data_IF_954112412473
#
_entry.id   IF_954112412473
#
_cell.length_a   1.000
_cell.length_b   1.000
_cell.length_c   1.000
_cell.angle_alpha   90.00
_cell.angle_beta   90.00
_cell.angle_gamma   90.00
#
_symmetry.space_group_name_H-M   'P 1'
#
loop_
_entity.id
_entity.type
_entity.pdbx_description
1 polymer ?
#
# COMPACT_ATOMS: atom_id res chain seq x y z
N UNK A 1 -94.98 22.99 63.28
CA UNK A 1 -94.05 22.04 64.24
C UNK A 1 -92.90 21.08 63.28
N UNK A 2 -91.77 21.39 63.37
CA UNK A 2 -90.68 20.45 63.66
C UNK A 2 -89.66 20.89 63.17
N UNK A 3 -88.73 21.23 63.16
CA UNK A 3 -87.16 21.08 63.67
C UNK A 3 -86.47 19.92 62.91
N UNK A 4 -85.27 19.45 62.54
CA UNK A 4 -84.29 19.03 62.47
C UNK A 4 -83.58 19.29 61.09
N UNK A 5 -82.42 19.95 61.32
CA UNK A 5 -81.23 19.86 61.25
C UNK A 5 -80.10 19.51 60.49
N UNK A 6 -79.02 20.43 60.00
CA UNK A 6 -78.34 20.38 58.92
C UNK A 6 -77.47 19.61 59.46
N UNK A 7 -76.32 18.90 58.94
CA UNK A 7 -75.05 18.54 59.49
C UNK A 7 -74.12 18.44 58.04
N UNK A 8 -73.70 19.50 58.13
CA UNK A 8 -72.13 19.62 56.98
C UNK A 8 -71.15 18.38 56.59
N UNK A 9 -70.90 18.08 55.89
CA UNK A 9 -69.64 17.19 55.90
C UNK A 9 -69.22 17.97 54.66
N UNK A 10 -68.07 18.74 55.01
CA UNK A 10 -66.91 19.07 54.11
C UNK A 10 -66.13 18.06 53.77
N UNK A 11 -65.98 17.68 52.52
CA UNK A 11 -64.86 16.75 51.42
C UNK A 11 -63.73 17.05 51.56
N UNK A 12 -62.90 17.50 51.76
CA UNK A 12 -61.25 17.88 51.82
C UNK A 12 -61.00 17.19 50.32
N UNK A 13 -60.77 17.83 49.37
CA UNK A 13 -60.18 17.69 48.40
C UNK A 13 -58.64 17.61 47.96
N UNK A 14 -58.25 17.03 48.65
CA UNK A 14 -56.45 16.13 48.82
C UNK A 14 -55.71 16.67 47.53
N UNK A 15 -55.33 17.83 46.72
CA UNK A 15 -54.66 17.81 45.50
C UNK A 15 -52.89 17.18 46.09
N UNK A 16 -53.01 16.18 44.71
CA UNK A 16 -51.97 15.61 45.08
C UNK A 16 -51.12 16.05 43.93
N UNK A 17 -50.49 17.19 44.35
CA UNK A 17 -49.46 17.66 43.37
C UNK A 17 -48.33 16.59 42.94
N UNK A 18 -48.19 15.78 41.76
CA UNK A 18 -47.54 14.79 41.76
C UNK A 18 -46.56 15.44 40.95
N UNK A 19 -45.14 16.01 41.92
CA UNK A 19 -44.10 16.48 41.11
C UNK A 19 -43.19 15.66 39.97
N UNK A 20 -44.02 15.43 39.00
CA UNK A 20 -43.03 15.15 37.80
C UNK A 20 -41.41 15.46 38.22
N UNK A 21 -40.62 14.51 38.59
CA UNK A 21 -39.21 14.73 38.51
C UNK A 21 -39.19 14.57 36.92
N UNK A 22 -38.55 15.71 36.10
CA UNK A 22 -37.89 14.77 34.82
C UNK A 22 -36.51 14.23 34.81
N UNK A 23 -37.07 12.93 34.45
CA UNK A 23 -36.11 11.60 34.25
C UNK A 23 -34.78 12.71 33.32
N UNK A 24 -33.45 13.21 33.69
CA UNK A 24 -32.72 13.54 32.63
C UNK A 24 -32.43 11.71 32.85
N UNK A 25 -32.84 11.49 31.22
CA UNK A 25 -31.89 9.82 30.92
C UNK A 25 -30.67 10.96 30.53
N UNK A 26 -29.70 10.44 31.35
CA UNK A 26 -28.35 10.50 30.71
C UNK A 26 -27.82 9.62 29.88
N UNK A 27 -28.11 10.43 27.94
CA UNK A 27 -27.67 10.15 27.57
C UNK A 27 -26.16 9.07 27.57
N UNK A 28 -26.43 7.85 27.53
CA UNK A 28 -24.89 7.35 28.00
C UNK A 28 -23.72 7.92 26.73
N UNK A 29 -22.90 8.95 27.45
CA UNK A 29 -21.63 9.44 26.53
C UNK A 29 -21.05 8.28 25.51
N UNK A 30 -21.30 8.58 24.23
CA UNK A 30 -20.83 7.30 23.06
C UNK A 30 -18.87 7.32 23.57
N UNK A 31 -18.67 6.22 23.70
CA UNK A 31 -17.26 6.00 24.02
C UNK A 31 -16.44 7.11 22.58
N UNK A 32 -15.82 7.49 23.82
CA UNK A 32 -14.86 8.89 22.89
C UNK A 32 -14.32 7.93 21.63
N UNK A 33 -13.58 8.62 20.33
CA UNK A 33 -13.39 8.11 19.36
C UNK A 33 -11.42 8.73 20.21
N UNK A 34 -10.68 7.83 19.19
CA UNK A 34 -9.55 7.87 19.56
C UNK A 34 -8.90 9.26 18.81
N UNK A 35 -7.85 10.18 19.53
CA UNK A 35 -7.83 11.60 18.54
C UNK A 35 -7.45 11.64 17.05
N UNK A 36 -6.78 10.27 17.22
CA UNK A 36 -5.95 10.38 15.58
C UNK A 36 -6.84 10.10 14.40
N UNK A 37 -8.10 9.04 15.22
CA UNK A 37 -8.71 8.73 14.19
C UNK A 37 -9.94 9.84 13.87
N UNK A 38 -10.21 10.34 15.00
CA UNK A 38 -11.31 11.66 15.02
C UNK A 38 -11.08 12.42 14.06
N UNK A 39 -9.91 13.17 13.85
CA UNK A 39 -8.96 13.93 13.44
C UNK A 39 -9.60 13.85 11.95
N UNK A 40 -9.71 12.65 11.49
CA UNK A 40 -10.04 12.18 9.86
C UNK A 40 -11.42 12.09 9.85
N UNK A 41 -12.34 11.83 10.89
CA UNK A 41 -13.57 11.90 10.96
C UNK A 41 -13.85 13.07 10.58
N UNK A 42 -13.62 13.96 11.54
CA UNK A 42 -13.86 15.78 11.60
C UNK A 42 -13.69 16.28 10.11
N UNK A 43 -12.66 15.65 9.42
CA UNK A 43 -12.37 16.09 8.09
C UNK A 43 -12.72 15.43 7.18
N UNK A 44 -13.98 14.86 7.07
CA UNK A 44 -14.42 13.76 6.58
C UNK A 44 -13.43 13.46 5.35
N UNK A 45 -12.24 13.10 5.27
CA UNK A 45 -11.46 12.80 4.36
C UNK A 45 -9.84 12.28 5.30
N UNK A 46 -9.72 11.13 4.50
CA UNK A 46 -8.48 10.37 4.52
C UNK A 46 -7.50 11.15 3.17
N UNK A 47 -6.16 11.18 3.76
CA UNK A 47 -4.67 11.88 2.65
C UNK A 47 -4.74 10.74 2.68
N UNK A 48 -4.05 9.89 1.48
CA UNK A 48 -3.72 8.94 1.02
C UNK A 48 -1.97 8.88 -0.25
N UNK A 49 -1.19 9.21 0.17
CA UNK A 49 -0.17 8.93 -0.35
C UNK A 49 -0.13 8.27 -1.48
N UNK A 50 0.52 8.64 -2.66
CA UNK A 50 0.54 7.39 -4.18
C UNK A 50 1.49 7.94 -4.85
N UNK A 51 2.46 7.24 -5.22
CA UNK A 51 3.34 7.81 -6.25
C UNK A 51 3.20 8.00 -7.43
N UNK A 52 3.76 9.34 -7.63
CA UNK A 52 3.43 10.51 -8.64
C UNK A 52 2.86 9.84 -9.63
N UNK A 53 4.65 8.42 -10.73
CA UNK A 53 4.30 7.89 -11.82
C UNK A 53 3.73 6.71 -11.66
N UNK A 54 2.75 6.01 -12.55
CA UNK A 54 2.18 4.57 -12.25
C UNK A 54 3.21 3.89 -12.77
N UNK A 55 2.74 2.75 -11.64
CA UNK A 55 3.28 1.64 -11.08
C UNK A 55 2.20 0.16 -11.84
N UNK A 56 1.74 -0.15 -12.74
CA UNK A 56 0.65 -0.56 -13.10
C UNK A 56 1.20 -2.43 -12.62
N UNK A 57 0.27 -2.91 -12.19
CA UNK A 57 -1.35 -2.92 -11.85
C UNK A 57 -1.75 -1.86 -11.04
N UNK A 58 -0.71 -1.75 -10.11
CA UNK A 58 -1.01 -1.28 -8.68
C UNK A 58 -1.61 -0.21 -8.76
N UNK A 59 -1.02 0.94 -9.29
CA UNK A 59 -1.04 2.57 -9.47
C UNK A 59 -1.03 2.70 -10.81
N UNK A 60 -2.34 2.88 -11.75
CA UNK A 60 -2.52 3.69 -12.65
C UNK A 60 -3.23 4.87 -12.55
N UNK A 61 -3.28 5.34 -13.72
CA UNK A 61 -4.46 6.89 -13.97
C UNK A 61 -5.11 6.34 -14.79
N UNK A 62 -6.07 6.35 -14.95
CA UNK A 62 -7.43 6.18 -15.95
C UNK A 62 -7.36 7.25 -16.92
N UNK A 63 -8.42 6.90 -17.80
CA UNK A 63 -8.67 7.90 -19.06
C UNK A 63 -9.27 9.62 -18.81
N UNK A 64 -9.58 9.33 -17.66
CA UNK A 64 -9.95 11.07 -17.15
C UNK A 64 -8.91 11.83 -15.47
N UNK A 65 -7.57 10.95 -15.93
CA UNK A 65 -6.54 11.64 -15.51
C UNK A 65 -6.85 10.75 -13.49
N UNK A 66 -7.78 9.94 -12.92
CA UNK A 66 -7.95 9.72 -11.99
C UNK A 66 -7.00 8.56 -11.47
N UNK A 67 -6.78 8.23 -10.15
CA UNK A 67 -6.15 7.34 -9.66
C UNK A 67 -6.73 5.79 -9.94
N UNK A 68 -6.19 4.78 -10.38
CA UNK A 68 -6.65 3.50 -10.94
C UNK A 68 -5.68 2.73 -10.38
N UNK A 69 -6.50 0.98 -10.32
CA UNK A 69 -5.32 0.16 -9.75
C UNK A 69 -5.78 -0.33 -8.43
N UNK A 70 -5.15 -1.46 -8.09
CA UNK A 70 -5.07 -2.43 -7.02
C UNK A 70 -5.30 -1.48 -5.98
N UNK A 71 -4.04 -0.22 -5.66
CA UNK A 71 -3.82 0.61 -4.50
C UNK A 71 -4.90 1.67 -4.21
N UNK A 72 -5.20 2.35 -5.56
CA UNK A 72 -6.40 3.30 -5.38
C UNK A 72 -7.77 2.68 -4.99
N UNK A 73 -7.86 1.25 -5.09
CA UNK A 73 -9.29 0.60 -4.90
C UNK A 73 -9.29 0.45 -3.65
N UNK A 74 -8.19 0.01 -2.88
CA UNK A 74 -8.26 -0.43 -1.97
C UNK A 74 -8.28 0.86 -0.50
N UNK A 75 -7.59 2.32 -1.25
CA UNK A 75 -7.65 3.29 -0.08
C UNK A 75 -9.38 3.33 -0.40
N UNK A 76 -9.70 3.98 -1.27
CA UNK A 76 -11.50 4.08 -1.19
C UNK A 76 -12.14 3.30 -0.41
N UNK A 77 -11.73 1.84 -0.77
CA UNK A 77 -12.71 0.52 0.10
C UNK A 77 -12.39 0.82 1.75
N UNK A 78 -10.74 1.27 2.14
CA UNK A 78 -10.62 1.95 3.04
C UNK A 78 -11.84 3.17 4.00
N UNK A 79 -11.25 3.65 3.13
CA UNK A 79 -12.02 4.83 3.64
C UNK A 79 -13.27 5.00 4.20
N UNK A 80 -13.98 4.52 2.80
CA UNK A 80 -15.63 4.10 2.99
C UNK A 80 -15.73 2.98 4.14
N UNK A 81 -14.85 2.18 4.57
CA UNK A 81 -14.83 1.51 5.83
C UNK A 81 -15.20 2.77 7.07
N UNK A 82 -13.84 3.42 7.30
CA UNK A 82 -13.83 4.36 7.84
C UNK A 82 -14.71 5.72 7.87
N UNK A 83 -15.79 5.63 6.77
CA UNK A 83 -16.91 6.78 7.71
C UNK A 83 -16.65 7.89 6.61
N UNK A 84 -15.35 7.83 5.72
CA UNK A 84 -14.64 9.34 5.28
C UNK A 84 -14.54 8.96 3.57
N UNK A 85 -13.63 9.74 2.57
CA UNK A 85 -13.64 9.75 1.64
C UNK A 85 -11.87 10.21 1.47
N UNK A 86 -11.34 8.84 0.17
CA UNK A 86 -9.93 9.12 0.08
C UNK A 86 -9.55 10.42 -1.14
N UNK A 87 -8.50 11.31 -0.41
CA UNK A 87 -7.99 12.04 -1.39
C UNK A 87 -6.50 11.43 -1.62
N UNK A 88 -5.90 11.04 -2.45
CA UNK A 88 -4.63 10.67 -3.10
C UNK A 88 -3.82 12.34 -3.18
N UNK A 89 -2.54 11.83 -2.77
CA UNK A 89 -1.30 12.82 -2.43
C UNK A 89 -0.55 11.71 -3.37
N UNK A 90 -0.40 12.98 -5.08
CA UNK A 90 0.46 12.18 -5.45
C UNK A 90 2.22 13.51 -6.61
N UNK A 91 2.53 13.49 -4.79
CA UNK A 91 3.57 14.19 -4.97
C UNK A 91 5.03 14.29 -5.40
N UNK A 92 4.67 12.42 -5.63
CA UNK A 92 6.09 11.88 -4.53
C UNK A 92 6.80 10.90 -5.99
N UNK A 93 7.46 10.90 -6.97
CA UNK A 93 8.25 10.40 -7.74
C UNK A 93 8.95 9.00 -6.83
N UNK A 94 9.56 8.69 -6.19
CA UNK A 94 10.13 7.47 -6.03
C UNK A 94 9.18 7.18 -4.52
N UNK A 95 9.59 5.54 -4.36
CA UNK A 95 8.86 5.04 -3.17
C UNK A 95 9.28 5.50 -2.05
N UNK A 96 10.65 6.19 -1.48
CA UNK A 96 11.40 6.96 -0.35
C UNK A 96 10.18 7.94 -0.47
N UNK A 97 10.24 9.26 -1.16
CA UNK A 97 9.68 10.31 -1.20
C UNK A 97 8.26 9.60 -0.88
N UNK A 98 7.25 8.58 -1.30
CA UNK A 98 5.78 8.52 -0.52
C UNK A 98 5.63 8.09 0.90
N UNK A 99 7.29 7.48 1.46
CA UNK A 99 7.22 7.57 2.98
C UNK A 99 7.68 8.95 3.28
N UNK A 100 8.23 10.16 2.76
CA UNK A 100 8.88 11.04 3.40
C UNK A 100 6.95 11.73 3.66
N UNK A 101 6.21 11.85 2.64
CA UNK A 101 4.92 12.49 2.66
C UNK A 101 4.37 12.71 3.76
N UNK A 102 4.31 10.96 3.55
CA UNK A 102 3.29 10.34 5.00
C UNK A 102 4.31 11.32 6.76
N UNK A 103 5.66 10.83 6.63
CA UNK A 103 6.43 11.45 7.83
C UNK A 103 6.06 12.83 8.34
N UNK A 104 6.37 13.55 6.99
CA UNK A 104 5.82 14.82 6.99
C UNK A 104 4.67 15.31 7.41
N UNK A 105 4.00 13.80 7.46
CA UNK A 105 2.06 14.42 7.82
C UNK A 105 0.92 15.38 6.90
N UNK A 106 1.76 15.24 5.70
CA UNK A 106 1.42 15.63 4.04
C UNK A 106 0.30 14.80 4.11
N UNK A 107 0.41 13.51 4.04
CA UNK A 107 -1.14 12.61 4.10
C UNK A 107 -0.62 11.81 5.29
N UNK A 108 -2.10 11.37 5.50
CA UNK A 108 -2.34 10.16 6.74
C UNK A 108 -1.74 8.76 6.60
N UNK A 109 -1.95 8.15 5.54
CA UNK A 109 -1.75 7.04 5.15
C UNK A 109 -0.89 6.92 3.32
N UNK A 110 -0.15 6.22 3.40
CA UNK A 110 0.20 5.85 2.02
C UNK A 110 0.16 3.90 1.61
N UNK A 111 -0.83 4.40 0.73
CA UNK A 111 -1.34 2.52 0.09
C UNK A 111 -0.85 2.56 -1.26
N UNK A 112 0.26 2.26 -1.36
CA UNK A 112 1.36 2.44 -2.80
C UNK A 112 2.47 1.47 -3.05
N UNK A 113 1.86 0.37 -2.67
CA UNK A 113 2.93 -0.55 -3.40
C UNK A 113 4.12 -0.82 -2.16
N UNK A 114 4.12 -0.09 -0.82
CA UNK A 114 5.06 -0.03 -0.25
C UNK A 114 5.77 -1.35 0.65
N UNK A 115 7.16 -2.04 0.55
CA UNK A 115 7.61 -2.91 0.85
C UNK A 115 8.12 -1.99 1.99
N UNK A 116 7.71 -2.64 3.65
CA UNK A 116 8.58 -2.10 4.41
C UNK A 116 10.33 -2.54 5.00
N UNK A 117 10.95 -1.81 5.37
CA UNK A 117 12.20 -1.77 5.86
C UNK A 117 12.45 -1.04 7.12
N UNK A 118 13.55 -1.32 7.51
CA UNK A 118 13.84 -1.07 9.19
C UNK A 118 14.21 0.39 8.85
N UNK A 119 15.07 1.10 7.84
CA UNK A 119 15.28 2.22 7.22
C UNK A 119 13.96 3.40 7.27
N UNK A 120 12.83 3.17 6.57
CA UNK A 120 11.72 3.48 6.51
C UNK A 120 10.94 3.16 7.70
N UNK A 121 10.77 2.35 8.48
CA UNK A 121 10.22 2.04 9.84
C UNK A 121 10.54 3.40 11.18
N UNK A 122 11.92 3.85 10.71
CA UNK A 122 11.77 4.87 11.84
C UNK A 122 11.03 6.39 11.82
N UNK A 123 10.49 6.18 10.75
CA UNK A 123 9.41 7.76 10.46
C UNK A 123 8.48 7.27 10.53
N UNK A 124 8.17 6.24 9.89
CA UNK A 124 6.16 6.39 9.59
C UNK A 124 5.74 4.27 10.57
N UNK A 125 4.79 4.36 10.65
CA UNK A 125 4.54 3.19 11.05
C UNK A 125 4.16 2.61 10.11
N UNK A 126 4.02 1.09 9.66
CA UNK A 126 3.61 0.05 8.70
C UNK A 126 2.31 -0.62 9.38
N UNK A 127 1.45 -1.20 8.79
CA UNK A 127 0.65 -1.94 8.88
C UNK A 127 0.78 -3.90 8.92
N UNK A 128 0.27 -4.60 9.38
CA UNK A 128 0.00 -6.15 8.79
C UNK A 128 0.51 -6.30 7.19
N UNK A 129 1.00 -7.27 6.42
CA UNK A 129 0.86 -7.13 5.48
C UNK A 129 -0.19 -7.86 4.74
N UNK A 130 -0.74 -6.91 3.65
CA UNK A 130 -1.43 -7.15 2.78
C UNK A 130 -1.61 -7.88 1.30
N UNK A 131 -0.19 -8.05 1.03
CA UNK A 131 0.36 -8.93 -0.35
C UNK A 131 1.76 -9.50 -0.02
N UNK A 132 1.73 -10.51 -0.28
CA UNK A 132 2.91 -10.95 0.00
C UNK A 132 3.46 -10.85 -1.22
N UNK A 133 4.57 -10.59 -1.46
CA UNK A 133 5.42 -10.09 -2.65
C UNK A 133 6.87 -11.04 -3.02
N UNK A 134 7.52 -11.12 -3.28
CA UNK A 134 8.30 -12.03 -4.11
C UNK A 134 9.50 -10.86 -4.83
N UNK A 135 10.20 -10.41 -4.86
CA UNK A 135 11.60 -9.52 -5.82
C UNK A 135 11.90 -11.01 -6.61
N UNK A 136 12.08 -10.39 -7.52
CA UNK A 136 12.59 -11.48 -9.29
C UNK A 136 13.61 -10.45 -9.45
N UNK A 137 14.89 -11.12 -9.57
CA UNK A 137 15.74 -10.75 -10.96
C UNK A 137 15.76 -11.23 -11.96
N UNK A 138 15.78 -10.30 -13.22
CA UNK A 138 15.59 -10.63 -14.63
C UNK A 138 16.91 -10.33 -15.06
N UNK A 139 17.30 -10.64 -16.14
CA UNK A 139 18.59 -10.47 -16.83
C UNK A 139 18.61 -10.86 -18.19
N UNK A 140 19.51 -10.36 -19.01
CA UNK A 140 19.61 -10.44 -20.50
C UNK A 140 20.36 -11.79 -20.92
N UNK A 141 19.62 -12.42 -21.49
CA UNK A 141 19.82 -14.31 -21.58
C UNK A 141 21.40 -14.00 -23.04
N UNK A 142 21.38 -13.06 -23.84
CA UNK A 142 22.65 -12.80 -24.48
C UNK A 142 23.77 -13.11 -23.76
N UNK A 143 23.99 -11.82 -22.89
CA UNK A 143 24.89 -11.69 -22.29
C UNK A 143 25.64 -12.98 -20.84
N UNK A 144 24.47 -13.40 -20.28
CA UNK A 144 24.54 -14.29 -19.43
C UNK A 144 24.84 -15.44 -20.07
N UNK A 145 24.44 -16.31 -21.57
CA UNK A 145 24.96 -17.15 -22.46
C UNK A 145 26.72 -16.69 -22.45
N UNK A 146 26.83 -15.46 -22.54
CA UNK A 146 28.67 -15.22 -23.16
C UNK A 146 29.37 -15.34 -21.44
N UNK A 147 28.58 -15.14 -20.09
CA UNK A 147 29.17 -14.95 -19.29
C UNK A 147 29.69 -16.64 -19.06
N UNK A 148 28.67 -17.54 -19.17
CA UNK A 148 28.87 -19.09 -19.07
C UNK A 148 30.02 -19.44 -20.02
N UNK A 149 30.13 -18.91 -21.07
CA UNK A 149 30.79 -19.75 -22.27
C UNK A 149 32.04 -19.03 -21.18
N UNK A 150 32.57 -17.79 -21.45
CA UNK A 150 33.90 -16.97 -21.55
C UNK A 150 34.84 -16.95 -20.06
N UNK A 151 33.30 -17.23 -18.70
CA UNK A 151 34.46 -17.10 -17.66
C UNK A 151 33.63 -18.79 -16.74
N UNK A 152 32.83 -19.48 -17.25
CA UNK A 152 32.03 -20.36 -16.86
C UNK A 152 30.79 -20.54 -15.49
N UNK A 153 30.74 -19.35 -15.61
CA UNK A 153 29.20 -18.96 -14.65
C UNK A 153 28.45 -19.76 -14.84
N UNK A 154 28.04 -20.56 -14.41
CA UNK A 154 26.85 -21.25 -14.04
C UNK A 154 25.68 -20.79 -13.59
N UNK A 155 25.02 -19.89 -12.93
CA UNK A 155 24.43 -19.20 -12.08
C UNK A 155 24.59 -17.52 -11.49
N UNK A 156 23.16 -17.27 -11.70
CA UNK A 156 23.35 -15.56 -11.60
C UNK A 156 24.25 -15.69 -10.17
N UNK A 157 24.20 -16.44 -8.73
CA UNK A 157 24.62 -16.06 -7.73
C UNK A 157 26.10 -16.01 -8.03
N UNK A 158 26.19 -16.91 -9.14
CA UNK A 158 28.02 -16.93 -9.12
C UNK A 158 28.52 -15.95 -9.47
N UNK A 159 27.85 -15.01 -10.53
CA UNK A 159 28.26 -13.72 -10.45
C UNK A 159 29.31 -12.75 -9.49
N UNK A 160 27.99 -12.76 -8.18
CA UNK A 160 29.01 -11.65 -7.28
C UNK A 160 29.68 -11.70 -6.68
N UNK A 161 30.57 -13.62 -6.31
CA UNK A 161 31.84 -13.98 -6.75
C UNK A 161 32.95 -13.70 -7.41
N UNK A 162 32.71 -13.94 -8.91
CA UNK A 162 33.67 -13.44 -9.60
C UNK A 162 33.92 -12.19 -10.33
N UNK A 163 35.09 -11.74 -10.29
CA UNK A 163 35.37 -10.47 -10.82
C UNK A 163 34.51 -9.71 -11.81
N UNK A 164 34.18 -10.47 -12.99
CA UNK A 164 33.04 -10.13 -13.75
C UNK A 164 32.49 -9.34 -13.65
N UNK A 165 31.79 -9.46 -12.16
CA UNK A 165 30.57 -8.33 -11.49
C UNK A 165 31.00 -6.71 -11.23
N UNK A 166 32.19 -7.06 -11.71
CA UNK A 166 32.67 -5.09 -11.70
C UNK A 166 32.19 -4.13 -12.88
N UNK A 167 32.10 -4.87 -13.74
CA UNK A 167 31.32 -4.38 -15.40
C UNK A 167 30.70 -4.82 -15.66
N UNK A 168 29.94 -5.52 -14.93
CA UNK A 168 28.18 -5.71 -14.64
C UNK A 168 27.71 -4.40 -14.79
N UNK A 169 26.14 -3.83 -15.28
CA UNK A 169 25.41 -2.83 -14.69
C UNK A 169 24.17 -3.88 -14.05
N UNK A 170 23.58 -3.46 -12.70
CA UNK A 170 22.67 -4.18 -12.19
C UNK A 170 21.26 -3.36 -12.31
N UNK A 171 20.46 -3.21 -12.94
CA UNK A 171 18.83 -2.33 -12.65
C UNK A 171 18.00 -1.93 -11.63
N UNK A 172 17.66 -1.38 -11.46
CA UNK A 172 16.83 -0.93 -10.08
C UNK A 172 15.97 0.29 -10.27
N UNK A 173 14.46 -0.10 -10.10
CA UNK A 173 13.51 1.36 -10.09
C UNK A 173 14.13 2.09 -8.73
N UNK A 174 14.51 3.36 -8.59
CA UNK A 174 15.27 4.21 -7.95
C UNK A 174 13.69 4.26 -6.63
N UNK A 175 14.58 4.59 -5.32
CA UNK A 175 13.89 4.97 -4.08
C UNK A 175 13.29 3.50 -3.35
N UNK A 176 13.52 2.13 -4.49
CA UNK A 176 12.45 0.92 -3.96
C UNK A 176 13.54 0.02 -2.58
N UNK A 177 13.27 -0.74 -2.44
CA UNK A 177 13.99 -1.86 -1.31
C UNK A 177 14.91 -2.23 -2.10
N UNK A 178 14.85 -2.45 -3.66
CA UNK A 178 15.59 -3.25 -4.65
C UNK A 178 17.20 -2.49 -4.40
N UNK A 179 16.76 -0.99 -3.90
CA UNK A 179 17.85 -1.16 -4.42
C UNK A 179 19.35 -1.67 -3.25
N UNK A 180 18.48 -1.34 -1.66
CA UNK A 180 19.43 -2.30 -0.36
C UNK A 180 19.56 -3.79 -0.99
N UNK A 181 18.64 -4.11 -1.70
CA UNK A 181 18.83 -5.72 -2.12
C UNK A 181 20.16 -5.94 -3.08
N UNK A 182 20.15 -5.28 -4.12
CA UNK A 182 20.94 -5.54 -4.79
C UNK A 182 22.43 -5.20 -4.40
N UNK A 183 22.38 -3.93 -3.73
CA UNK A 183 23.89 -4.03 -3.34
C UNK A 183 24.55 -4.57 -1.83
N UNK A 184 23.82 -5.41 -1.23
CA UNK A 184 23.96 -6.37 -0.30
C UNK A 184 24.27 -8.32 -1.63
N UNK A 185 23.15 -8.46 -2.11
CA UNK A 185 23.86 -9.17 -3.26
C UNK A 185 24.44 -9.65 -3.85
N UNK A 186 24.82 -8.39 -4.68
CA UNK A 186 25.98 -8.02 -5.89
C UNK A 186 27.09 -6.82 -5.38
N UNK A 187 27.28 -6.95 -4.56
CA UNK A 187 28.30 -5.75 -4.36
C UNK A 187 28.85 -4.64 -4.58
N UNK A 188 29.91 -5.89 -5.89
CA UNK A 188 30.83 -4.81 -6.73
C UNK A 188 30.26 -4.76 -7.81
N UNK A 189 29.42 -5.31 -8.24
CA UNK A 189 27.94 -4.35 -9.28
C UNK A 189 28.06 -3.09 -9.70
N UNK A 190 28.14 -2.31 -10.88
CA UNK A 190 27.60 -1.44 -10.83
C UNK A 190 26.12 -0.77 -10.63
N UNK A 191 25.52 -0.12 -10.59
CA UNK A 191 23.87 0.15 -10.10
C UNK A 191 24.07 0.89 -10.36
N UNK A 192 22.38 0.59 -11.17
CA UNK A 192 21.89 1.77 -12.36
C UNK A 192 20.36 1.99 -11.92
N UNK A 193 20.60 3.26 -11.51
CA UNK A 193 19.02 3.79 -11.33
C UNK A 193 18.41 4.21 -12.34
N UNK A 194 16.52 3.33 -12.18
CA UNK A 194 16.29 3.84 -13.33
C UNK A 194 14.43 4.64 -12.80
N UNK A 195 14.04 5.29 -13.33
CA UNK A 195 12.68 6.39 -13.07
C UNK A 195 11.34 5.23 -13.12
N UNK A 196 11.21 4.37 -13.63
CA UNK A 196 10.61 3.52 -14.06
C UNK A 196 11.08 1.63 -14.41
N UNK A 197 9.99 0.86 -13.84
CA UNK A 197 10.03 -0.69 -15.05
C UNK A 197 10.21 -0.36 -16.10
N UNK A 198 9.24 -0.03 -17.16
CA UNK A 198 9.70 0.06 -18.42
C UNK A 198 10.82 0.38 -19.12
N UNK A 199 11.28 1.65 -18.47
CA UNK A 199 12.94 2.14 -18.69
C UNK A 199 13.90 1.04 -18.40
N UNK A 200 13.46 0.34 -16.78
CA UNK A 200 14.72 -1.04 -16.83
C UNK A 200 14.25 -1.75 -17.68
N UNK A 201 13.14 -2.40 -17.97
CA UNK A 201 13.31 -3.44 -18.18
C UNK A 201 13.52 -3.42 -20.05
N UNK A 202 13.22 -1.99 -20.59
CA UNK A 202 13.77 -2.00 -21.83
C UNK A 202 15.16 -1.87 -21.98
N UNK A 203 16.08 -1.55 -20.93
CA UNK A 203 17.73 -1.66 -20.96
C UNK A 203 18.33 -2.90 -20.61
N UNK A 204 17.83 -3.74 -19.97
CA UNK A 204 17.84 -5.19 -19.58
C UNK A 204 17.53 -6.09 -21.35
N UNK A 205 16.61 -5.11 -21.82
CA UNK A 205 16.01 -6.00 -23.03
C UNK A 205 17.09 -5.50 -24.40
N UNK A 206 17.62 -4.97 -24.53
CA UNK A 206 18.37 -4.37 -24.83
C UNK A 206 20.20 -4.49 -24.96
N UNK A 207 20.58 -5.30 -23.51
CA UNK A 207 21.31 -5.43 -23.08
C UNK A 207 22.45 -4.27 -22.61
N UNK A 208 21.89 -2.92 -22.42
CA UNK A 208 22.30 -2.21 -21.78
C UNK A 208 22.63 -2.35 -19.83
N UNK A 209 21.61 -2.99 -19.29
CA UNK A 209 21.84 -3.77 -18.28
C UNK A 209 21.72 -4.78 -18.10
N UNK A 210 22.63 -5.50 -17.53
CA UNK A 210 22.93 -6.87 -17.86
C UNK A 210 21.97 -7.56 -17.10
N UNK A 211 21.25 -7.33 -15.84
CA UNK A 211 20.67 -8.35 -15.25
C UNK A 211 19.20 -6.81 -14.18
N UNK A 212 18.57 -7.02 -13.75
CA UNK A 212 17.83 -5.77 -12.88
C UNK A 212 16.63 -6.46 -11.69
N UNK A 213 16.39 -5.93 -11.04
CA UNK A 213 15.54 -6.51 -9.96
C UNK A 213 14.47 -5.99 -9.53
N UNK A 214 13.51 -6.24 -9.36
CA UNK A 214 12.03 -5.29 -9.29
C UNK A 214 10.93 -6.45 -8.63
N UNK A 215 9.90 -6.00 -8.32
CA UNK A 215 8.64 -6.79 -7.76
C UNK A 215 8.15 -7.51 -8.71
N UNK A 216 7.83 -9.09 -8.19
CA UNK A 216 7.57 -10.35 -8.80
C UNK A 216 6.50 -10.29 -10.00
N UNK A 217 5.24 -9.29 -8.98
CA UNK A 217 3.95 -9.50 -9.23
C UNK A 217 4.05 -8.02 -10.62
N UNK A 218 4.56 -7.36 -10.78
CA UNK A 218 4.78 -6.00 -11.51
C UNK A 218 5.82 -6.76 -12.95
N UNK A 219 6.82 -7.61 -12.66
CA UNK A 219 7.45 -8.12 -13.77
C UNK A 219 6.70 -9.24 -14.52
N UNK A 220 5.73 -10.07 -13.78
CA UNK A 220 5.13 -10.88 -14.17
C UNK A 220 3.92 -9.54 -15.20
N UNK A 221 3.36 -9.23 -14.47
CA UNK A 221 2.12 -8.12 -15.37
C UNK A 221 3.00 -7.61 -16.40
N UNK A 222 4.42 -6.61 -16.80
CA UNK A 222 4.71 -6.25 -17.52
C UNK A 222 4.99 -7.96 -18.97
N UNK A 223 5.70 -8.60 -18.51
CA UNK A 223 6.16 -9.72 -19.29
C UNK A 223 4.84 -10.46 -19.84
N UNK A 224 4.29 -10.33 -19.48
CA UNK A 224 2.35 -10.73 -19.56
C UNK A 224 2.12 -9.98 -20.90
N UNK A 225 1.99 -8.64 -21.22
CA UNK A 225 1.64 -7.35 -21.80
C UNK A 225 3.35 -7.41 -22.63
N UNK A 226 3.84 -7.87 -22.49
CA UNK A 226 5.49 -7.86 -23.59
C UNK A 226 5.87 -8.82 -24.14
N UNK A 227 4.72 -10.39 -24.47
CA UNK A 227 5.40 -11.30 -24.67
C UNK A 227 6.90 -11.66 -25.12
N UNK A 228 6.97 -10.44 -26.30
CA UNK A 228 8.12 -10.66 -27.21
C UNK A 228 9.53 -10.16 -26.10
N UNK A 229 9.23 -9.88 -24.68
CA UNK A 229 10.15 -9.78 -23.95
C UNK A 229 11.01 -10.86 -23.80
N UNK A 230 10.13 -11.71 -23.61
CA UNK A 230 10.80 -13.20 -23.41
C UNK A 230 12.06 -13.92 -24.30
N UNK A 231 11.91 -13.23 -25.66
CA UNK A 231 12.80 -13.72 -26.35
C UNK A 231 14.89 -13.61 -26.19
N UNK A 232 14.60 -11.65 -25.21
CA UNK A 232 16.07 -11.57 -24.55
C UNK A 232 16.14 -11.32 -23.36
N UNK A 233 14.84 -11.73 -22.24
CA UNK A 233 14.99 -11.59 -21.19
C UNK A 233 14.62 -12.97 -20.21
N UNK A 234 14.94 -12.89 -19.36
CA UNK A 234 14.65 -14.27 -18.26
C UNK A 234 14.55 -14.01 -17.26
N UNK A 235 13.55 -14.71 -16.10
CA UNK A 235 13.89 -14.93 -14.95
C UNK A 235 14.73 -15.50 -14.32
N UNK A 236 15.35 -15.09 -12.88
CA UNK A 236 16.14 -15.89 -12.36
C UNK A 236 15.26 -16.82 -11.93
N UNK A 237 15.28 -18.20 -11.78
CA UNK A 237 14.65 -19.33 -10.49
C UNK A 237 15.22 -18.87 -9.04
N UNK A 238 16.09 -18.40 -8.90
CA UNK A 238 16.33 -18.64 -7.41
C UNK A 238 16.61 -18.10 -6.39
N UNK A 239 17.00 -16.60 -7.57
CA UNK A 239 16.84 -15.24 -6.73
C UNK A 239 15.64 -14.79 -6.20
N UNK A 240 14.90 -15.18 -5.41
CA UNK A 240 13.55 -14.35 -4.61
C UNK A 240 13.87 -13.95 -3.32
N UNK A 241 13.76 -12.99 -3.00
CA UNK A 241 13.58 -12.00 -1.70
C UNK A 241 12.09 -11.86 -1.63
N UNK A 242 11.41 -12.21 -0.44
CA UNK A 242 10.23 -12.03 0.44
C UNK A 242 10.56 -10.33 -0.04
N UNK A 243 9.44 -9.96 0.62
CA UNK A 243 9.26 -8.66 0.42
C UNK A 243 7.58 -8.15 0.80
N UNK A 244 7.23 -8.08 1.82
CA UNK A 244 5.84 -7.95 2.28
C UNK A 244 5.41 -6.43 2.00
N UNK A 245 3.82 -6.52 1.28
CA UNK A 245 3.73 -4.83 1.28
C UNK A 245 2.64 -4.35 2.53
N UNK A 246 2.82 -3.15 2.75
CA UNK A 246 2.52 -2.87 3.84
C UNK A 246 2.22 -1.11 3.68
N UNK A 247 0.28 -1.08 4.26
CA UNK A 247 0.50 0.27 4.19
C UNK A 247 1.00 1.46 5.20
N UNK A 248 1.39 2.38 4.60
CA UNK A 248 2.32 3.19 5.69
C UNK A 248 1.84 4.12 6.77
N UNK A 249 1.73 4.38 7.53
CA UNK A 249 0.89 5.50 8.75
C UNK A 249 1.81 6.77 9.39
N UNK A 250 1.14 7.57 9.53
CA UNK A 250 2.29 8.59 9.87
C UNK A 250 2.48 8.65 11.34
N UNK A 251 3.57 8.82 12.08
CA UNK A 251 4.21 8.43 13.34
C UNK A 251 3.05 8.85 14.55
N UNK A 252 2.38 9.87 14.03
CA UNK A 252 1.35 10.17 15.37
C UNK A 252 0.00 9.87 15.41
N UNK A 253 -0.04 8.71 14.82
CA UNK A 253 -1.52 7.89 14.57
C UNK A 253 -1.83 6.56 15.19
N UNK A 254 -1.12 5.88 15.91
CA UNK A 254 -1.12 4.37 16.43
C UNK A 254 -2.76 3.84 16.89
N UNK A 255 -3.69 4.51 16.91
CA UNK A 255 -5.27 3.71 16.82
C UNK A 255 -5.71 4.08 15.30
N UNK A 256 -5.12 4.71 14.50
CA UNK A 256 -5.76 4.63 13.55
C UNK A 256 -4.35 2.80 12.45
N UNK A 257 -3.27 3.01 13.10
CA UNK A 257 -2.62 2.34 12.50
C UNK A 257 -3.04 0.77 13.14
N UNK A 258 -3.78 0.38 14.70
CA UNK A 258 -4.86 -0.79 15.05
C UNK A 258 -5.57 -0.85 14.51
N UNK A 259 -6.87 0.19 13.80
CA UNK A 259 -7.48 0.03 12.97
C UNK A 259 -7.56 -0.74 11.70
N UNK A 260 -6.50 -0.37 11.26
CA UNK A 260 -6.08 -0.13 9.87
C UNK A 260 -5.90 -2.20 9.87
N UNK A 261 -4.67 -2.68 10.59
CA UNK A 261 -4.70 -3.77 11.07
C UNK A 261 -6.10 -4.98 11.02
N UNK A 262 -6.99 -4.17 12.10
CA UNK A 262 -8.23 -4.91 11.93
C UNK A 262 -8.70 -5.15 10.83
N UNK A 263 -8.78 -4.05 9.44
CA UNK A 263 -9.73 -3.44 8.55
C UNK A 263 -8.63 -4.25 7.10
N UNK A 264 -7.78 -4.62 6.98
CA UNK A 264 -7.15 -5.84 6.67
C UNK A 264 -7.18 -7.15 7.09
N UNK A 265 -7.46 -7.66 8.50
CA UNK A 265 -7.55 -8.52 8.76
C UNK A 265 -9.13 -9.08 8.39
N UNK A 266 -10.15 -8.35 8.52
CA UNK A 266 -11.58 -8.08 8.72
C UNK A 266 -12.15 -8.83 6.89
N UNK A 267 -11.24 -7.73 6.12
CA UNK A 267 -12.11 -7.20 5.20
C UNK A 267 -11.30 -7.68 3.66
N UNK A 268 -10.17 -7.81 4.05
CA UNK A 268 -8.66 -7.61 2.46
C UNK A 268 -8.04 -9.26 2.92
N UNK A 269 -7.70 -9.77 3.79
CA UNK A 269 -6.86 -10.73 4.15
C UNK A 269 -5.38 -10.52 3.50
N UNK A 270 -5.24 -12.03 2.39
CA UNK A 270 -3.55 -11.92 2.13
C UNK A 270 -4.08 -11.74 0.37
N UNK A 271 -3.92 -10.62 -0.47
CA UNK A 271 -4.25 -10.83 -1.42
C UNK A 271 -2.90 -11.27 -2.41
N UNK A 272 -3.77 -12.10 -3.06
CA UNK A 272 -3.03 -12.95 -4.29
C UNK A 272 -2.82 -12.25 -5.63
N UNK A 273 -1.43 -12.03 -5.50
CA UNK A 273 -0.55 -11.79 -6.99
C UNK A 273 -0.89 -11.94 -7.93
N UNK A 274 -1.32 -13.51 -8.43
CA UNK A 274 -2.07 -14.25 -9.70
C UNK A 274 -3.34 -13.29 -9.83
N UNK A 275 -4.17 -13.45 -8.73
CA UNK A 275 -5.52 -12.95 -8.83
C UNK A 275 -5.41 -11.40 -9.11
N UNK A 276 -4.44 -10.41 -8.82
CA UNK A 276 -4.60 -8.90 -8.80
C UNK A 276 -3.89 -8.70 -10.43
N UNK A 277 -3.13 -9.33 -10.73
CA UNK A 277 -2.70 -9.71 -12.19
C UNK A 277 -3.86 -9.99 -13.18
N UNK A 278 -4.62 -11.03 -12.72
CA UNK A 278 -5.70 -11.30 -13.99
C UNK A 278 -6.52 -10.09 -14.00
N UNK A 279 -6.93 -9.79 -12.90
CA UNK A 279 -7.93 -8.78 -12.79
C UNK A 279 -7.61 -6.82 -13.29
N UNK A 280 -6.52 -6.51 -13.19
CA UNK A 280 -6.49 -5.93 -14.00
C UNK A 280 -5.83 -5.85 -15.66
N UNK A 281 -5.06 -7.10 -15.87
CA UNK A 281 -5.36 -7.05 -17.00
C UNK A 281 -6.72 -7.39 -18.05
N UNK A 282 -7.50 -7.58 -17.48
CA UNK A 282 -8.94 -7.84 -18.14
C UNK A 282 -8.94 -6.40 -18.31
N UNK A 283 -9.26 -6.01 -16.84
CA UNK A 283 -10.30 -3.97 -17.15
C UNK A 283 -9.26 -3.27 -18.74
N UNK A 284 -7.95 -3.23 -19.08
CA UNK A 284 -7.22 -2.72 -19.90
C UNK A 284 -7.31 -3.09 -21.00
N UNK A 285 -7.90 -4.98 -21.60
CA UNK A 285 -8.73 -5.45 -22.59
C UNK A 285 -9.92 -4.46 -22.91
N UNK A 286 -10.70 -4.49 -21.77
CA UNK A 286 -12.26 -3.36 -22.36
C UNK A 286 -12.37 -2.45 -22.43
N UNK A 287 -10.73 -1.41 -21.95
CA UNK A 287 -10.86 0.59 -22.48
C UNK A 287 -10.01 0.56 -23.80
N UNK A 288 -9.51 -1.04 -24.70
CA UNK A 288 -9.18 -0.61 -25.89
C UNK A 288 -10.11 -0.83 -26.65
#
# INVERSE_FOLDING_TARGET
MSKKLLRSIAAGLAMMFSLALPMHQAAADEPAVFPDIQRILDAGVIRVALRAGDAAPMIMTDANGAPAGSEPDLARDLAKKLGVEAVFVRTADTYDGVVDVVARKEADIAVSYLSSGARRARYVFFSHPYIKQSGRLVYNRAQFAELKRDHGIETLRAIAEDPVATELQMGVVAGSVYETNLERDFPTSRLRLFESLDAMMAAVRSGETFAAMHGGLQIDYYMRRNPATAIYVALDPDIRQSSDIRIAIRPDAPNLLRWINLYLADHVGMLDDAEIVQRYLNQNRESE
#
